data_IF_005438747913
#
_entry.id   IF_005438747913
#
_cell.length_a   1.000
_cell.length_b   1.000
_cell.length_c   1.000
_cell.angle_alpha   90.00
_cell.angle_beta   90.00
_cell.angle_gamma   90.00
#
_symmetry.space_group_name_H-M   'P 1'
#
loop_
_entity.id
_entity.type
_entity.pdbx_description
1 polymer ?
#
# COMPACT_ATOMS: atom_id res chain seq x y z
N UNK A 1 -9.44 5.11 -23.94
CA UNK A 1 -9.53 5.02 -22.47
C UNK A 1 -9.44 6.70 -22.04
N UNK A 2 -10.82 7.24 -21.10
CA UNK A 2 -10.88 8.54 -20.96
C UNK A 2 -10.07 8.31 -20.00
N UNK A 3 -8.67 9.44 -19.95
CA UNK A 3 -8.12 9.38 -18.74
C UNK A 3 -9.12 10.35 -17.84
N UNK A 4 -9.58 10.16 -16.64
CA UNK A 4 -10.18 10.96 -15.67
C UNK A 4 -9.19 11.91 -15.34
N UNK A 5 -8.84 13.07 -15.39
CA UNK A 5 -8.29 14.19 -14.92
C UNK A 5 -8.27 13.87 -13.19
N UNK A 6 -7.13 13.16 -12.61
CA UNK A 6 -7.07 13.20 -11.05
C UNK A 6 -6.47 14.24 -10.60
N UNK A 7 -7.06 15.73 -9.90
CA UNK A 7 -6.98 16.48 -9.51
C UNK A 7 -6.40 15.92 -7.94
N UNK A 8 -4.66 15.87 -7.95
CA UNK A 8 -4.13 15.75 -6.96
C UNK A 8 -3.99 17.49 -6.09
N UNK A 9 -5.00 17.78 -5.14
CA UNK A 9 -4.16 19.04 -4.77
C UNK A 9 -3.22 18.64 -4.06
N UNK A 10 -1.80 19.01 -4.28
CA UNK A 10 -0.79 18.75 -3.22
C UNK A 10 -1.00 20.73 -2.91
N UNK A 11 -1.36 20.08 -1.67
CA UNK A 11 -1.06 20.99 -0.48
C UNK A 11 0.38 20.28 0.08
N UNK A 12 1.25 21.00 0.61
CA UNK A 12 2.00 20.42 1.68
C UNK A 12 1.35 20.32 2.76
N UNK A 13 0.75 19.36 3.65
CA UNK A 13 0.66 19.06 4.55
C UNK A 13 1.77 19.38 5.40
N UNK A 14 1.41 20.68 5.95
CA UNK A 14 2.80 20.49 7.61
C UNK A 14 2.26 19.83 8.42
N UNK A 15 2.09 18.58 8.65
CA UNK A 15 2.26 17.67 9.54
C UNK A 15 2.89 18.18 10.65
N UNK A 16 2.93 19.21 11.17
CA UNK A 16 3.83 19.72 12.58
C UNK A 16 3.79 19.03 13.07
N UNK A 17 4.32 18.55 13.47
CA UNK A 17 5.55 17.24 14.77
C UNK A 17 4.54 16.89 15.42
N UNK A 18 4.35 15.77 15.41
CA UNK A 18 3.26 15.27 16.32
C UNK A 18 3.57 13.56 15.93
N UNK A 19 4.90 13.55 15.94
CA UNK A 19 5.07 12.04 16.38
C UNK A 19 6.56 11.85 16.76
N UNK A 20 6.89 10.99 18.01
CA UNK A 20 7.64 10.41 18.91
C UNK A 20 8.75 9.50 18.40
N UNK A 21 9.64 10.13 18.06
CA UNK A 21 10.59 8.62 17.10
C UNK A 21 11.71 8.47 18.61
N UNK A 22 11.32 7.52 19.16
CA UNK A 22 12.32 6.29 19.71
C UNK A 22 13.52 6.38 19.21
N UNK A 23 14.56 7.21 19.27
CA UNK A 23 16.16 7.09 18.46
C UNK A 23 17.25 5.82 18.85
N UNK A 24 16.67 5.24 20.34
CA UNK A 24 18.13 4.40 20.37
C UNK A 24 18.07 3.21 20.01
N UNK A 25 17.33 2.80 19.89
CA UNK A 25 17.60 0.90 19.10
C UNK A 25 17.13 1.51 17.78
N UNK A 26 17.33 2.56 16.83
CA UNK A 26 17.39 2.72 15.39
C UNK A 26 18.95 2.54 14.65
N UNK A 27 19.68 2.86 15.48
CA UNK A 27 21.10 3.27 15.45
C UNK A 27 21.81 1.63 15.37
N UNK A 28 21.74 0.73 16.10
CA UNK A 28 22.16 -0.49 16.02
C UNK A 28 21.77 -1.23 15.42
N UNK A 29 20.42 -1.15 14.72
CA UNK A 29 20.02 -1.90 13.84
C UNK A 29 20.20 -1.44 12.04
N UNK A 30 20.44 -0.38 11.98
CA UNK A 30 20.91 0.46 10.95
C UNK A 30 22.05 -0.01 10.77
N UNK A 31 23.31 0.00 12.11
CA UNK A 31 24.77 -0.55 11.79
C UNK A 31 24.52 -1.72 11.46
N UNK A 32 24.24 -2.89 11.95
CA UNK A 32 24.06 -4.25 11.35
C UNK A 32 23.86 -4.27 9.81
N UNK A 33 22.59 -3.14 9.26
CA UNK A 33 22.83 -3.16 8.19
C UNK A 33 23.63 -2.38 7.05
N UNK A 34 24.87 -1.91 7.69
CA UNK A 34 25.46 -1.25 7.02
C UNK A 34 26.49 -2.80 7.05
N UNK A 35 26.73 -2.85 7.91
CA UNK A 35 27.82 -4.00 8.03
C UNK A 35 27.73 -5.13 6.93
N UNK A 36 26.40 -4.98 6.20
CA UNK A 36 25.66 -6.21 5.68
C UNK A 36 25.86 -5.33 4.27
N UNK A 37 25.95 -3.80 3.94
CA UNK A 37 25.56 -3.41 2.55
C UNK A 37 27.50 -3.38 2.30
N UNK A 38 28.38 -3.19 3.20
CA UNK A 38 29.46 -2.78 2.50
C UNK A 38 29.97 -4.14 2.33
N UNK A 39 30.14 -5.66 3.22
CA UNK A 39 30.43 -6.89 2.48
C UNK A 39 29.71 -7.33 1.44
N UNK A 40 28.87 -6.45 0.78
CA UNK A 40 28.35 -6.99 -0.93
C UNK A 40 28.64 -6.14 -1.97
N UNK A 41 28.60 -4.44 -1.66
CA UNK A 41 29.12 -3.53 -2.50
C UNK A 41 30.15 -3.76 -3.95
N UNK A 42 30.90 -4.51 -3.52
CA UNK A 42 32.14 -5.00 -4.32
C UNK A 42 32.12 -6.51 -5.77
N UNK A 43 30.95 -7.11 -5.39
CA UNK A 43 30.44 -7.78 -6.22
C UNK A 43 29.07 -7.32 -7.12
N UNK A 44 29.56 -6.73 -7.88
CA UNK A 44 28.34 -7.10 -8.88
C UNK A 44 28.63 -5.75 -10.21
N UNK A 45 29.03 -5.67 -11.57
CA UNK A 45 29.45 -4.84 -12.41
C UNK A 45 28.19 -4.94 -13.36
N UNK A 46 27.24 -4.12 -12.76
CA UNK A 46 26.24 -3.31 -13.86
C UNK A 46 26.71 -2.52 -15.29
N UNK A 47 27.29 -3.23 -16.44
CA UNK A 47 28.03 -2.28 -17.50
C UNK A 47 27.41 -1.30 -17.31
N UNK A 48 26.99 -0.08 -17.37
CA UNK A 48 26.30 0.98 -17.73
C UNK A 48 27.26 1.70 -18.59
N UNK A 49 26.55 1.50 -20.05
CA UNK A 49 27.38 2.33 -20.71
C UNK A 49 27.08 4.26 -20.72
N UNK A 50 28.12 4.92 -20.76
CA UNK A 50 27.93 6.29 -20.72
C UNK A 50 28.05 6.84 -22.26
N UNK A 51 26.28 7.16 -22.93
CA UNK A 51 26.27 8.37 -23.74
C UNK A 51 26.09 9.52 -23.50
N UNK A 52 26.99 10.41 -23.48
CA UNK A 52 26.94 11.90 -23.34
C UNK A 52 26.80 11.98 -25.09
N UNK A 53 25.37 12.84 -25.30
CA UNK A 53 25.05 13.47 -26.08
C UNK A 53 24.97 14.96 -25.78
N UNK A 54 25.86 15.82 -26.11
CA UNK A 54 25.47 17.85 -25.54
C UNK A 54 25.87 18.40 -26.83
N UNK A 55 24.20 18.53 -27.33
CA UNK A 55 24.39 19.95 -28.20
C UNK A 55 23.73 20.70 -27.63
N UNK A 56 24.10 21.97 -28.01
CA UNK A 56 23.89 23.02 -26.74
C UNK A 56 23.69 24.28 -27.44
N UNK A 57 22.28 24.97 -28.00
CA UNK A 57 22.19 25.99 -27.80
C UNK A 57 21.68 27.00 -27.52
N UNK A 58 22.46 28.08 -27.27
CA UNK A 58 21.12 29.23 -26.51
C UNK A 58 20.71 29.23 -25.34
N UNK A 59 21.30 29.75 -23.78
CA UNK A 59 20.42 30.29 -22.92
C UNK A 59 19.39 29.64 -22.52
N UNK A 60 19.22 29.07 -21.80
CA UNK A 60 19.04 29.44 -19.87
C UNK A 60 19.60 29.02 -19.34
N UNK A 61 20.13 29.38 -18.00
CA UNK A 61 20.99 28.62 -17.14
C UNK A 61 19.92 27.68 -16.47
N UNK A 62 19.45 26.53 -16.60
CA UNK A 62 19.00 25.38 -16.16
C UNK A 62 20.01 24.71 -15.60
N UNK A 63 19.75 24.61 -14.19
CA UNK A 63 21.01 23.31 -13.73
C UNK A 63 20.99 22.26 -14.75
N UNK A 64 21.50 22.16 -15.52
CA UNK A 64 21.69 20.44 -16.22
C UNK A 64 21.65 19.40 -15.46
N UNK A 65 20.94 19.10 -14.91
CA UNK A 65 20.61 17.92 -13.87
C UNK A 65 20.80 16.99 -14.57
N UNK A 66 22.17 16.93 -14.66
CA UNK A 66 22.08 15.25 -16.15
C UNK A 66 21.33 14.38 -15.53
N UNK A 67 20.43 13.95 -16.63
CA UNK A 67 19.34 12.49 -15.99
C UNK A 67 20.25 11.76 -17.18
N UNK A 68 20.23 10.34 -16.15
CA UNK A 68 20.99 9.49 -16.73
C UNK A 68 19.68 8.45 -17.06
N UNK A 69 18.98 7.97 -18.39
CA UNK A 69 18.21 7.96 -19.18
C UNK A 69 18.32 6.08 -18.86
N UNK A 70 17.28 4.90 -18.60
CA UNK A 70 17.29 3.82 -18.85
C UNK A 70 16.65 3.57 -20.64
N UNK A 71 17.76 2.76 -20.95
CA UNK A 71 17.67 2.04 -22.23
C UNK A 71 16.45 0.95 -22.38
N UNK A 72 16.01 0.35 -21.20
CA UNK A 72 15.41 -0.71 -21.19
C UNK A 72 13.62 -0.09 -21.55
N UNK A 73 13.74 1.01 -20.50
CA UNK A 73 11.95 1.20 -20.53
C UNK A 73 11.72 2.78 -20.55
N UNK A 74 12.78 3.94 -21.14
CA UNK A 74 13.15 5.11 -21.25
C UNK A 74 12.87 5.79 -19.77
N UNK A 75 12.95 5.07 -18.77
CA UNK A 75 12.94 6.36 -17.81
C UNK A 75 14.38 6.85 -17.55
N UNK A 76 13.95 8.60 -17.47
CA UNK A 76 14.93 8.90 -16.90
C UNK A 76 15.18 9.03 -14.93
N UNK A 77 16.60 9.02 -14.93
CA UNK A 77 16.93 9.65 -13.66
C UNK A 77 18.10 10.14 -13.00
N UNK A 78 17.77 11.00 -12.23
CA UNK A 78 18.75 11.91 -11.71
C UNK A 78 20.12 11.74 -11.13
N UNK A 79 20.70 10.42 -11.47
CA UNK A 79 21.78 10.20 -11.59
C UNK A 79 22.08 8.60 -11.77
N UNK A 80 23.04 8.39 -11.81
CA UNK A 80 24.29 7.10 -12.42
C UNK A 80 23.65 6.03 -11.25
N UNK A 81 23.70 6.35 -9.86
CA UNK A 81 24.13 5.67 -8.76
C UNK A 81 22.21 4.93 -8.92
N UNK A 82 21.30 6.21 -9.24
CA UNK A 82 20.12 5.58 -9.24
C UNK A 82 19.98 5.29 -9.90
N UNK A 83 20.51 4.94 -11.54
CA UNK A 83 20.20 3.96 -12.62
C UNK A 83 20.22 3.00 -11.91
N UNK A 84 21.72 2.73 -10.97
CA UNK A 84 22.15 1.24 -11.20
C UNK A 84 20.83 0.78 -10.42
N UNK A 85 20.74 1.16 -9.20
CA UNK A 85 19.48 0.72 -8.41
C UNK A 85 17.81 0.30 -9.22
N UNK A 86 17.62 1.53 -10.38
CA UNK A 86 16.77 1.39 -11.25
C UNK A 86 16.83 -0.46 -11.77
N UNK A 87 18.07 -0.58 -12.33
CA UNK A 87 17.83 -1.52 -13.16
C UNK A 87 18.08 -2.89 -12.71
N UNK A 88 17.72 -2.70 -11.51
CA UNK A 88 17.37 -3.98 -10.65
C UNK A 88 15.99 -4.47 -11.24
N UNK A 89 14.66 -3.84 -11.31
CA UNK A 89 13.71 -3.77 -12.09
C UNK A 89 13.56 -4.67 -12.69
N UNK A 90 14.79 -4.52 -14.20
CA UNK A 90 14.80 -5.31 -15.11
C UNK A 90 15.69 -6.90 -15.12
N UNK A 91 16.67 -6.82 -14.45
CA UNK A 91 17.65 -7.77 -13.82
C UNK A 91 16.73 -8.79 -13.25
N UNK A 92 15.90 -8.18 -12.15
CA UNK A 92 15.24 -8.93 -11.09
C UNK A 92 16.41 -9.04 -10.02
N UNK A 93 17.65 -8.59 -9.49
CA UNK A 93 18.42 -8.51 -9.08
C UNK A 93 17.98 -8.37 -7.29
N UNK A 94 17.78 -8.80 -6.13
CA UNK A 94 17.54 -8.41 -4.78
C UNK A 94 18.76 -9.17 -4.09
N UNK A 95 19.75 -8.40 -4.04
CA UNK A 95 20.76 -8.51 -3.36
C UNK A 95 20.85 -8.78 -1.29
N UNK A 96 19.85 -8.08 -0.91
CA UNK A 96 19.11 -8.23 0.30
C UNK A 96 18.83 -9.03 0.75
N UNK A 97 19.16 -9.96 1.62
CA UNK A 97 18.11 -11.28 2.22
C UNK A 97 17.85 -11.17 3.70
N UNK A 98 16.70 -10.94 4.38
CA UNK A 98 16.51 -11.24 5.23
C UNK A 98 17.27 -12.78 5.98
N UNK A 99 18.06 -12.35 7.30
CA UNK A 99 18.62 -13.59 7.84
C UNK A 99 17.48 -14.19 8.85
N UNK A 100 16.38 -14.31 9.15
CA UNK A 100 15.87 -14.51 9.49
C UNK A 100 14.17 -15.38 9.13
N UNK A 101 14.00 -14.51 7.97
CA UNK A 101 13.32 -15.29 7.12
C UNK A 101 13.75 -16.12 5.61
N UNK A 102 14.72 -15.36 5.25
CA UNK A 102 14.86 -16.10 3.70
C UNK A 102 14.98 -15.11 2.88
N UNK A 103 13.89 -13.76 2.99
CA UNK A 103 13.10 -13.09 2.06
C UNK A 103 14.14 -12.06 1.71
N UNK A 104 14.07 -12.01 0.20
CA UNK A 104 15.06 -10.89 -0.59
C UNK A 104 14.51 -9.79 -1.14
N UNK A 105 15.25 -9.07 -1.00
CA UNK A 105 15.06 -7.29 -1.13
C UNK A 105 15.90 -6.62 -2.27
N UNK A 106 15.25 -5.64 -3.14
CA UNK A 106 16.47 -4.94 -4.14
C UNK A 106 17.01 -3.85 -3.79
N UNK A 107 16.49 -3.21 -2.49
CA UNK A 107 17.25 -2.50 -1.65
C UNK A 107 17.32 -2.89 -0.30
N UNK A 108 18.52 -2.09 0.22
CA UNK A 108 18.95 -1.92 1.89
C UNK A 108 17.30 -1.42 2.68
N UNK A 109 16.66 -0.31 2.41
CA UNK A 109 16.02 0.79 3.26
C UNK A 109 14.84 -0.38 3.43
N UNK A 110 14.21 -1.79 2.28
CA UNK A 110 13.22 -1.97 1.90
C UNK A 110 13.13 -3.64 2.92
N UNK A 111 14.69 -4.25 3.11
CA UNK A 111 14.92 -4.92 4.57
C UNK A 111 15.02 -4.96 5.63
N UNK A 112 15.27 -3.28 5.54
CA UNK A 112 15.17 -2.84 7.09
C UNK A 112 13.87 -2.61 7.42
N UNK A 113 13.14 -1.80 6.43
CA UNK A 113 11.70 -1.51 7.09
C UNK A 113 11.17 -3.17 7.43
N UNK A 114 11.28 -4.08 6.58
CA UNK A 114 11.17 -5.68 6.98
C UNK A 114 11.46 -6.06 8.28
N UNK A 115 12.65 -5.91 8.42
CA UNK A 115 13.44 -6.12 9.77
C UNK A 115 12.34 -6.18 10.98
N UNK A 116 11.68 -5.07 11.23
CA UNK A 116 10.60 -4.30 11.64
C UNK A 116 9.50 -5.26 12.20
N UNK A 117 9.34 -6.49 11.31
CA UNK A 117 8.24 -7.12 11.33
C UNK A 117 8.80 -8.35 12.66
N UNK A 118 10.08 -8.36 12.35
CA UNK A 118 10.75 -9.51 13.34
C UNK A 118 10.87 -8.72 14.57
N UNK A 119 11.31 -7.96 14.86
CA UNK A 119 11.48 -6.92 16.01
C UNK A 119 10.19 -6.24 16.47
N UNK A 120 9.34 -6.51 15.97
CA UNK A 120 7.79 -5.96 16.19
C UNK A 120 8.02 -4.56 16.85
N UNK A 121 9.39 -3.61 16.09
CA UNK A 121 9.19 -2.08 16.81
C UNK A 121 8.50 -1.56 15.25
N UNK A 122 7.81 -0.31 16.12
CA UNK A 122 6.88 0.58 15.77
C UNK A 122 7.69 2.18 15.84
N UNK A 123 8.74 2.66 15.24
CA UNK A 123 9.60 3.78 15.71
C UNK A 123 8.60 4.99 15.94
N UNK A 124 7.27 4.94 15.10
CA UNK A 124 6.37 6.32 14.10
C UNK A 124 5.17 6.02 15.30
N UNK A 125 4.92 6.57 16.32
CA UNK A 125 3.59 6.61 17.02
C UNK A 125 3.08 7.96 17.22
N UNK A 126 1.26 7.76 16.43
CA UNK A 126 0.38 8.25 16.98
C UNK A 126 0.16 9.39 17.65
N UNK A 127 0.51 10.73 18.05
CA UNK A 127 0.29 11.23 19.59
C UNK A 127 -1.22 11.21 19.87
N UNK A 128 -2.35 11.42 18.32
CA UNK A 128 -3.69 11.56 18.84
C UNK A 128 -4.64 10.31 19.52
N UNK A 129 -4.04 8.72 18.71
CA UNK A 129 -4.51 7.71 19.50
C UNK A 129 -3.73 6.55 19.75
N UNK A 130 -2.21 6.98 20.07
CA UNK A 130 -1.23 6.02 20.47
C UNK A 130 -0.55 4.72 19.50
N UNK A 131 -1.42 4.80 18.20
CA UNK A 131 -1.18 3.71 17.71
C UNK A 131 0.41 4.30 16.35
N UNK A 132 1.01 2.86 16.88
CA UNK A 132 2.72 2.96 16.53
C UNK A 132 2.68 2.34 15.23
N UNK A 133 3.58 2.98 13.94
CA UNK A 133 4.07 2.26 13.19
C UNK A 133 5.56 2.08 12.66
N UNK A 134 5.90 1.03 11.83
CA UNK A 134 6.63 0.94 11.47
C UNK A 134 7.69 1.59 10.46
N UNK A 135 6.98 2.01 9.88
CA UNK A 135 7.07 3.70 8.81
C UNK A 135 6.31 4.59 8.80
N UNK A 136 7.37 5.93 8.59
CA UNK A 136 6.24 7.27 8.86
C UNK A 136 5.79 7.49 7.75
N UNK A 137 6.03 6.92 6.56
CA UNK A 137 4.86 7.20 5.75
C UNK A 137 3.49 6.41 6.07
N UNK A 138 3.59 6.05 6.86
CA UNK A 138 2.36 5.01 6.98
C UNK A 138 1.49 5.69 8.15
N UNK A 139 2.25 6.42 8.99
CA UNK A 139 1.95 7.11 10.40
C UNK A 139 1.23 8.24 9.89
N UNK A 140 1.84 9.29 8.61
CA UNK A 140 1.57 10.43 7.77
C UNK A 140 -0.03 9.79 6.93
N UNK A 141 -0.13 8.82 6.47
CA UNK A 141 -1.36 8.27 5.85
C UNK A 141 -2.11 7.78 7.23
N UNK A 142 -1.99 7.75 8.27
CA UNK A 142 -2.99 7.53 9.50
C UNK A 142 -3.61 8.48 9.75
N UNK A 143 -2.60 9.58 9.63
CA UNK A 143 -2.88 11.16 10.21
C UNK A 143 -4.51 11.50 9.32
N UNK A 144 -4.50 10.94 8.54
CA UNK A 144 -5.88 11.56 7.57
C UNK A 144 -6.75 11.22 8.25
N UNK A 145 -7.02 9.99 8.72
CA UNK A 145 -8.04 9.66 10.04
C UNK A 145 -8.77 10.77 11.10
N UNK A 146 -7.57 11.49 11.04
CA UNK A 146 -7.45 12.91 12.35
C UNK A 146 -8.14 13.88 11.76
N UNK A 147 -7.14 14.28 10.79
CA UNK A 147 -7.65 15.59 10.07
C UNK A 147 -8.72 15.59 9.38
N UNK A 148 -9.42 14.53 8.45
CA UNK A 148 -10.40 14.37 7.57
C UNK A 148 -9.78 14.55 6.50
N UNK A 149 -8.77 14.87 6.25
CA UNK A 149 -8.17 15.07 4.71
C UNK A 149 -8.38 13.71 3.60
N UNK A 150 -8.67 14.14 2.67
CA UNK A 150 -9.45 13.53 1.10
C UNK A 150 -8.96 14.17 0.03
N UNK A 151 -7.71 13.86 -0.19
CA UNK A 151 -6.62 14.89 -1.26
C UNK A 151 -7.33 14.63 -2.93
N UNK A 152 -8.18 13.17 -2.67
CA UNK A 152 -8.50 12.89 -4.38
C UNK A 152 -9.95 13.32 -4.04
N UNK A 153 -10.20 14.27 -5.00
CA UNK A 153 -11.61 14.08 -4.95
C UNK A 153 -11.99 13.85 -6.53
N UNK A 154 -13.63 13.26 -6.91
CA UNK A 154 -14.23 13.00 -7.73
C UNK A 154 -14.66 14.00 -8.48
N UNK A 155 -14.01 14.26 -9.65
CA UNK A 155 -14.39 15.52 -10.62
C UNK A 155 -16.09 15.35 -11.30
N UNK A 156 -16.60 14.66 -11.11
CA UNK A 156 -17.98 14.19 -11.10
C UNK A 156 -19.32 14.05 -10.21
N UNK A 157 -18.85 13.70 -8.89
CA UNK A 157 -19.64 14.41 -7.98
C UNK A 157 -19.40 14.97 -7.07
N UNK A 158 -18.03 15.65 -6.80
CA UNK A 158 -17.74 15.99 -5.75
C UNK A 158 -16.78 15.13 -4.34
N UNK A 159 -17.49 13.75 -4.89
CA UNK A 159 -16.99 12.76 -3.66
C UNK A 159 -15.49 12.18 -3.36
N UNK A 160 -14.49 12.77 -2.15
CA UNK A 160 -13.32 12.75 -1.66
C UNK A 160 -13.06 11.99 -1.40
N UNK A 161 -11.79 11.30 -1.34
CA UNK A 161 -11.25 9.90 -0.62
C UNK A 161 -9.70 10.21 -0.12
N UNK A 162 -9.26 9.52 0.97
CA UNK A 162 -7.70 9.76 1.33
C UNK A 162 -6.92 9.02 0.50
N UNK A 163 -7.48 7.61 -0.68
CA UNK A 163 -6.47 7.43 -1.25
C UNK A 163 -6.84 7.13 -2.98
N UNK A 164 -5.65 7.63 -3.79
CA UNK A 164 -5.86 7.56 -5.21
C UNK A 164 -6.54 6.00 -5.81
N UNK A 165 -5.64 4.96 -5.34
CA UNK A 165 -6.70 3.84 -5.19
C UNK A 165 -8.35 3.71 -5.30
N UNK A 166 -8.69 4.31 -4.25
CA UNK A 166 -10.35 4.35 -3.83
C UNK A 166 -10.86 4.92 -4.74
N UNK A 167 -10.28 6.70 -5.00
CA UNK A 167 -10.94 7.36 -6.03
C UNK A 167 -11.26 6.47 -7.63
N UNK A 168 -9.77 6.36 -8.15
CA UNK A 168 -9.83 4.90 -9.16
C UNK A 168 -11.15 4.43 -9.17
N UNK A 169 -10.90 3.63 -8.21
CA UNK A 169 -12.30 2.76 -7.96
C UNK A 169 -13.71 2.81 -7.75
N UNK A 170 -13.53 4.03 -7.24
CA UNK A 170 -14.90 5.23 -6.92
C UNK A 170 -15.72 5.41 -8.49
N UNK A 171 -14.56 5.69 -9.55
CA UNK A 171 -14.85 6.14 -10.90
C UNK A 171 -15.59 5.24 -11.68
N UNK A 172 -15.80 3.75 -11.13
CA UNK A 172 -16.72 3.01 -11.89
C UNK A 172 -17.68 2.86 -11.42
N UNK A 173 -18.57 3.74 -10.74
CA UNK A 173 -19.76 4.18 -10.62
C UNK A 173 -20.07 5.13 -11.53
N UNK A 174 -19.03 6.00 -12.44
CA UNK A 174 -19.65 6.79 -13.40
C UNK A 174 -19.56 6.18 -14.57
N UNK A 175 -18.41 5.19 -14.65
CA UNK A 175 -18.42 4.25 -15.77
C UNK A 175 -18.75 3.01 -16.41
N UNK A 176 -19.46 3.08 -15.05
CA UNK A 176 -20.34 1.42 -15.27
C UNK A 176 -19.56 0.70 -15.37
N UNK A 177 -18.13 0.46 -15.13
CA UNK A 177 -17.13 -0.42 -15.71
C UNK A 177 -17.09 -1.74 -14.42
N UNK A 178 -17.26 -3.27 -15.24
CA UNK A 178 -17.35 -4.54 -13.85
C UNK A 178 -16.30 -5.25 -14.57
N UNK A 179 -15.17 -5.10 -14.34
CA UNK A 179 -13.86 -5.92 -15.03
C UNK A 179 -14.44 -7.07 -14.28
N UNK A 180 -14.79 -7.51 -13.46
CA UNK A 180 -14.93 -9.13 -12.86
C UNK A 180 -15.91 -10.02 -12.99
N UNK A 181 -15.93 -10.45 -14.36
CA UNK A 181 -16.97 -11.35 -14.67
C UNK A 181 -17.09 -13.14 -14.16
N UNK A 182 -18.36 -13.30 -13.75
CA UNK A 182 -18.34 -14.83 -13.28
C UNK A 182 -18.62 -15.55 -14.25
N UNK A 183 -17.31 -16.50 -14.64
CA UNK A 183 -17.46 -17.34 -15.52
C UNK A 183 -18.84 -18.78 -15.81
N UNK A 184 -19.60 -18.52 -14.54
CA UNK A 184 -20.63 -19.74 -14.48
C UNK A 184 -21.83 -18.90 -15.32
N UNK A 185 -22.16 -17.51 -14.97
CA UNK A 185 -23.31 -17.14 -15.22
C UNK A 185 -22.92 -15.95 -15.93
N UNK A 186 -22.41 -15.33 -16.23
CA UNK A 186 -21.99 -13.43 -17.17
C UNK A 186 -21.95 -12.60 -16.21
N UNK A 187 -22.16 -13.32 -14.87
CA UNK A 187 -22.31 -11.53 -14.01
C UNK A 187 -21.25 -11.06 -13.58
N UNK A 188 -21.51 -9.58 -14.17
CA UNK A 188 -19.96 -8.86 -13.87
C UNK A 188 -20.24 -7.83 -12.61
N UNK A 189 -19.45 -7.83 -12.31
CA UNK A 189 -18.63 -6.79 -10.51
C UNK A 189 -17.72 -5.69 -11.03
N UNK A 190 -17.84 -4.64 -10.43
CA UNK A 190 -17.15 -3.72 -9.94
C UNK A 190 -15.84 -4.22 -8.89
N UNK A 191 -15.80 -5.19 -8.22
CA UNK A 191 -14.57 -5.44 -7.29
C UNK A 191 -15.12 -7.05 -7.32
N UNK A 192 -13.55 -7.73 -7.34
CA UNK A 192 -13.17 -8.84 -7.04
C UNK A 192 -13.74 -9.50 -6.01
N UNK A 193 -13.82 -9.11 -4.63
CA UNK A 193 -14.50 -8.96 -3.68
C UNK A 193 -15.34 -9.91 -3.93
N UNK A 194 -16.82 -8.53 -4.80
CA UNK A 194 -17.77 -8.93 -4.87
C UNK A 194 -17.77 -10.10 -5.65
N UNK A 195 -17.13 -10.38 -6.32
CA UNK A 195 -17.33 -11.78 -7.54
C UNK A 195 -17.23 -12.99 -7.00
N UNK A 196 -15.80 -12.93 -5.82
CA UNK A 196 -15.96 -14.06 -4.96
C UNK A 196 -16.84 -14.40 -3.66
N UNK A 197 -17.38 -13.42 -3.37
CA UNK A 197 -18.76 -13.49 -2.38
C UNK A 197 -19.67 -14.42 -3.18
N UNK A 198 -19.98 -13.78 -4.59
CA UNK A 198 -21.00 -14.22 -5.39
C UNK A 198 -20.81 -15.76 -6.02
N UNK A 199 -19.68 -15.94 -5.99
CA UNK A 199 -19.04 -17.65 -6.38
C UNK A 199 -19.46 -18.52 -5.58
N UNK A 200 -19.68 -17.69 -3.86
CA UNK A 200 -20.76 -19.09 -2.56
C UNK A 200 -22.00 -19.61 -3.29
N UNK A 201 -22.46 -18.87 -4.15
CA UNK A 201 -23.78 -19.52 -4.65
C UNK A 201 -23.78 -20.52 -5.80
N UNK A 202 -22.62 -20.40 -6.44
CA UNK A 202 -22.21 -21.53 -7.34
C UNK A 202 -21.84 -22.68 -6.33
N UNK A 203 -20.78 -22.25 -5.82
CA UNK A 203 -20.05 -23.53 -5.21
C UNK A 203 -20.48 -23.91 -3.74
N UNK A 204 -22.13 -23.70 -3.11
CA UNK A 204 -22.79 -23.37 -2.23
C UNK A 204 -21.74 -23.41 -0.91
N UNK A 205 -20.75 -23.02 -1.20
CA UNK A 205 -19.60 -22.88 0.38
C UNK A 205 -20.24 -22.28 1.05
N UNK A 206 -20.07 -22.28 2.39
CA UNK A 206 -20.97 -21.59 3.64
C UNK A 206 -19.92 -21.63 4.79
N UNK A 207 -18.63 -21.27 4.96
CA UNK A 207 -17.30 -21.12 5.57
C UNK A 207 -17.61 -20.57 6.98
N UNK A 208 -19.08 -20.24 7.56
CA UNK A 208 -19.32 -19.11 8.68
C UNK A 208 -20.32 -20.04 9.55
N UNK A 209 -20.27 -20.79 10.59
CA UNK A 209 -20.59 -22.09 10.88
C UNK A 209 -21.05 -20.99 12.61
N UNK A 210 -22.60 -21.07 12.80
CA UNK A 210 -22.86 -20.82 14.05
C UNK A 210 -22.35 -21.91 15.16
N UNK A 211 -21.90 -21.52 16.15
CA UNK A 211 -21.47 -22.31 17.08
C UNK A 211 -22.31 -22.35 18.26
N UNK A 212 -23.47 -21.90 18.14
CA UNK A 212 -24.66 -22.43 19.01
C UNK A 212 -25.61 -23.62 18.48
N UNK A 213 -25.68 -23.59 17.14
CA UNK A 213 -26.75 -24.44 16.59
C UNK A 213 -26.53 -24.45 15.58
N UNK A 214 -24.87 -24.87 15.03
CA UNK A 214 -24.87 -25.26 13.87
C UNK A 214 -24.76 -24.93 12.49
N UNK A 215 -25.71 -24.27 12.37
CA UNK A 215 -26.30 -23.34 10.76
C UNK A 215 -25.31 -22.46 10.31
N UNK A 216 -24.83 -22.88 8.73
CA UNK A 216 -23.69 -22.05 8.26
C UNK A 216 -24.21 -21.03 7.05
N UNK A 217 -23.23 -20.13 7.35
CA UNK A 217 -23.85 -19.01 6.27
C UNK A 217 -22.33 -18.85 5.24
N UNK A 218 -23.06 -18.17 4.09
CA UNK A 218 -21.80 -17.82 2.70
C UNK A 218 -20.93 -16.48 3.09
N UNK A 219 -21.67 -16.08 4.30
CA UNK A 219 -20.69 -14.23 4.36
C UNK A 219 -20.71 -14.58 6.19
N UNK A 220 -19.74 -13.77 6.65
CA UNK A 220 -19.82 -13.40 8.35
C UNK A 220 -20.58 -12.30 8.63
N UNK A 221 -20.94 -11.61 8.11
CA UNK A 221 -22.16 -10.43 8.21
C UNK A 221 -23.54 -11.51 8.40
N UNK A 222 -23.64 -12.63 7.93
CA UNK A 222 -25.04 -13.41 7.79
C UNK A 222 -24.93 -13.93 9.06
N UNK A 223 -23.84 -14.68 9.35
CA UNK A 223 -23.45 -15.04 10.75
C UNK A 223 -23.93 -14.11 11.94
N UNK A 224 -23.22 -13.05 11.77
CA UNK A 224 -22.84 -11.77 12.86
C UNK A 224 -24.94 -11.54 13.01
N UNK A 225 -25.39 -11.16 11.98
CA UNK A 225 -27.03 -11.25 12.33
C UNK A 225 -27.60 -12.15 12.83
N UNK A 226 -27.52 -13.54 12.45
CA UNK A 226 -28.02 -14.46 13.26
C UNK A 226 -27.80 -14.47 14.11
N UNK A 227 -26.39 -14.37 14.88
CA UNK A 227 -25.82 -14.20 16.18
C UNK A 227 -26.68 -13.35 17.53
N UNK A 228 -27.89 -12.36 16.68
CA UNK A 228 -28.31 -11.42 17.12
C UNK A 228 -29.78 -12.16 17.82
N UNK A 229 -30.04 -13.27 17.45
CA UNK A 229 -31.49 -13.90 17.63
C UNK A 229 -30.79 -15.42 18.93
N UNK A 230 -29.57 -15.24 19.35
CA UNK A 230 -29.23 -15.92 20.53
C UNK A 230 -29.08 -14.96 21.61
N UNK A 231 -28.41 -13.99 21.38
CA UNK A 231 -28.06 -13.01 22.35
C UNK A 231 -29.44 -12.07 22.74
N UNK A 232 -30.39 -12.52 22.37
CA UNK A 232 -31.64 -11.62 22.58
C UNK A 232 -32.49 -12.36 23.66
N UNK A 233 -32.00 -12.19 25.04
CA UNK A 233 -32.57 -12.52 26.14
C UNK A 233 -34.05 -11.80 26.00
N UNK A 234 -34.54 -12.45 25.60
CA UNK A 234 -36.20 -12.14 26.21
C UNK A 234 -36.57 -11.58 27.66
N UNK A 235 -36.26 -10.31 27.68
CA UNK A 235 -37.48 -10.00 28.60
C UNK A 235 -38.24 -9.70 28.73
N UNK A 236 -39.13 -10.12 28.65
CA UNK A 236 -41.01 -10.25 28.20
C UNK A 236 -41.00 -10.70 29.76
N UNK A 237 -41.24 -9.74 30.85
CA UNK A 237 -41.70 -9.85 31.81
C UNK A 237 -43.40 -9.58 31.83
N UNK A 238 -44.21 -10.73 32.46
CA UNK A 238 -45.59 -10.34 31.66
C UNK A 238 -46.00 -9.42 33.74
N UNK A 239 -45.81 -8.73 33.09
CA UNK A 239 -46.88 -7.43 34.30
C UNK A 239 -48.22 -7.74 34.95
N UNK A 240 -48.77 -8.82 34.76
CA UNK A 240 -49.88 -9.10 35.72
C UNK A 240 -49.90 -11.05 36.09
N UNK A 241 -48.63 -11.29 36.02
CA UNK A 241 -48.72 -12.69 37.26
C UNK A 241 -47.98 -12.71 38.19
#
# INVERSE_FOLDING_TARGET
MKMAFIKEESEDVKIEETFTVKQEDLQEQTDLIKDYEESKEEEHHVKIEDKTHLETDGIVKVRDKSCVTCTQCGKSLASKSKLKTHMRIHTGEKPFTCPQCGKIFSKSSSLYRHMMIHTGEKPFTCTQCGKSFCDSSYLKKHMMIHTGEKPFTCTQCGKSFSKSSSLYRHMRIHTGEKPFTCTQCGKSFGRSSSLNKHMMIHTGKKPFTCTQCGKSFSQSSYLKNHMKIHNSVKEYVCLEC
#
